data_IF_874166050805
#
_entry.id   IF_874166050805
#
_cell.length_a   1.000
_cell.length_b   1.000
_cell.length_c   1.000
_cell.angle_alpha   90.00
_cell.angle_beta   90.00
_cell.angle_gamma   90.00
#
_symmetry.space_group_name_H-M   'P 1'
#
loop_
_entity.id
_entity.type
_entity.pdbx_description
1 polymer ?
#
# COMPACT_ATOMS: atom_id res chain seq x y z
N UNK A 1 -5.38 6.33 -7.13
CA UNK A 1 -5.20 7.90 -7.89
C UNK A 1 -6.31 8.18 -8.72
N UNK A 2 -6.67 7.31 -9.81
CA UNK A 2 -7.28 7.63 -10.80
C UNK A 2 -8.64 7.73 -10.18
N UNK A 3 -9.05 7.13 -9.26
CA UNK A 3 -10.06 7.37 -8.06
C UNK A 3 -10.64 8.60 -8.19
N UNK A 4 -10.00 9.60 -7.70
CA UNK A 4 -10.42 10.99 -7.66
C UNK A 4 -10.99 11.49 -9.16
N UNK A 5 -10.37 11.45 -10.18
CA UNK A 5 -11.05 11.80 -11.65
C UNK A 5 -12.27 11.11 -11.52
N UNK A 6 -12.23 9.73 -11.40
CA UNK A 6 -13.60 9.02 -12.04
C UNK A 6 -14.75 9.12 -10.85
N UNK A 7 -14.46 9.91 -9.73
CA UNK A 7 -15.61 9.93 -8.89
C UNK A 7 -16.09 11.45 -9.05
N UNK A 8 -15.82 12.21 -9.67
CA UNK A 8 -15.77 14.37 -10.02
C UNK A 8 -15.63 14.48 -8.53
N UNK A 9 -14.80 14.17 -7.54
CA UNK A 9 -14.23 14.60 -6.10
C UNK A 9 -12.91 15.71 -6.65
N UNK A 10 -12.71 15.64 -7.96
CA UNK A 10 -11.19 16.42 -8.09
C UNK A 10 -11.94 17.54 -8.92
N UNK A 11 -13.15 17.39 -9.66
CA UNK A 11 -13.29 18.81 -9.78
C UNK A 11 -14.56 19.29 -9.20
N UNK A 12 -14.70 18.82 -7.64
CA UNK A 12 -15.64 19.39 -7.39
C UNK A 12 -14.43 19.96 -5.89
N UNK A 13 -13.30 19.35 -5.99
CA UNK A 13 -12.13 20.30 -5.13
C UNK A 13 -11.86 21.43 -6.15
N UNK A 14 -11.59 21.81 -7.36
CA UNK A 14 -11.64 22.57 -8.41
C UNK A 14 -12.28 23.75 -8.22
N UNK A 15 -13.30 23.49 -8.28
CA UNK A 15 -14.77 24.51 -8.04
C UNK A 15 -14.90 25.09 -6.59
N UNK A 16 -14.25 24.60 -5.56
CA UNK A 16 -14.10 25.21 -4.23
C UNK A 16 -12.81 26.15 -4.37
N UNK A 17 -12.00 25.86 -5.15
CA UNK A 17 -11.36 27.02 -5.03
C UNK A 17 -9.35 26.13 -4.46
N UNK A 18 -9.45 24.56 -4.73
CA UNK A 18 -8.79 24.08 -4.51
C UNK A 18 -7.89 22.88 -5.45
N UNK A 19 -7.11 22.25 -5.15
CA UNK A 19 -6.01 21.68 -6.43
C UNK A 19 -5.80 20.25 -5.47
N UNK A 20 -5.46 19.40 -6.35
CA UNK A 20 -5.20 17.97 -5.72
C UNK A 20 -3.32 17.70 -5.95
N UNK A 21 -2.66 17.30 -5.36
CA UNK A 21 -1.20 16.75 -5.48
C UNK A 21 -1.14 15.25 -5.09
N UNK A 22 -0.20 14.64 -6.41
CA UNK A 22 0.19 13.11 -6.31
C UNK A 22 1.50 13.62 -4.96
N UNK A 23 1.81 12.85 -4.71
CA UNK A 23 2.69 12.82 -3.55
C UNK A 23 3.79 11.65 -3.43
N UNK A 24 4.92 10.84 -4.21
CA UNK A 24 5.68 9.62 -3.96
C UNK A 24 6.90 9.81 -3.36
N UNK A 25 7.39 8.88 -2.77
CA UNK A 25 9.04 8.84 -2.11
C UNK A 25 10.00 8.31 -2.88
N UNK A 26 9.31 8.34 -4.86
CA UNK A 26 10.08 8.25 -5.76
C UNK A 26 10.54 9.33 -6.03
N UNK A 27 12.08 9.44 -7.08
CA UNK A 27 12.42 10.72 -7.68
C UNK A 27 10.98 11.41 -8.93
N UNK A 28 11.38 12.51 -8.80
CA UNK A 28 10.44 13.71 -9.68
C UNK A 28 10.73 12.78 -11.17
N UNK A 29 11.31 12.43 -11.66
CA UNK A 29 11.25 11.45 -12.94
C UNK A 29 10.31 10.75 -12.97
N UNK A 30 10.47 9.53 -11.98
CA UNK A 30 9.03 8.98 -11.93
C UNK A 30 7.57 9.19 -11.34
N UNK A 31 7.27 10.68 -10.37
CA UNK A 31 6.48 11.04 -10.63
C UNK A 31 5.56 11.40 -11.28
N UNK A 32 6.57 12.23 -12.30
CA UNK A 32 6.17 12.86 -13.92
C UNK A 32 5.77 11.36 -14.65
N UNK A 33 6.14 10.49 -14.89
CA UNK A 33 6.11 8.94 -15.42
C UNK A 33 5.20 8.43 -15.37
N UNK A 34 4.48 8.68 -13.86
CA UNK A 34 3.24 7.77 -13.26
C UNK A 34 2.38 9.04 -13.16
N UNK A 35 2.37 10.23 -13.17
CA UNK A 35 1.16 11.26 -13.58
C UNK A 35 1.15 11.23 -15.34
N UNK A 36 1.45 10.59 -16.07
CA UNK A 36 1.49 10.91 -17.79
C UNK A 36 0.86 9.29 -17.86
N UNK A 37 1.73 8.57 -17.56
CA UNK A 37 0.99 7.16 -17.80
C UNK A 37 -0.24 6.31 -16.76
N UNK A 38 -0.54 7.43 -16.09
CA UNK A 38 -1.78 7.33 -15.35
C UNK A 38 -3.04 7.71 -15.34
N UNK A 39 -2.73 9.12 -16.28
CA UNK A 39 -3.48 9.83 -16.99
C UNK A 39 -4.46 10.94 -15.44
N UNK A 40 -3.40 11.11 -14.76
CA UNK A 40 -4.19 11.35 -13.18
C UNK A 40 -4.85 12.73 -13.12
N UNK A 41 -4.80 13.73 -14.28
CA UNK A 41 -4.90 14.68 -14.04
C UNK A 41 -5.06 16.09 -13.51
N UNK A 42 -3.93 15.42 -12.16
CA UNK A 42 -3.10 16.47 -11.33
C UNK A 42 -1.18 16.51 -11.07
N UNK A 43 -1.01 17.13 -11.08
CA UNK A 43 0.35 16.62 -10.83
C UNK A 43 1.07 15.81 -9.38
N UNK A 44 2.31 15.48 -10.28
CA UNK A 44 2.89 14.40 -9.08
C UNK A 44 4.49 14.89 -8.76
N UNK A 45 4.47 14.47 -7.06
CA UNK A 45 5.67 15.46 -6.87
C UNK A 45 6.59 14.45 -6.27
N UNK A 46 7.85 14.19 -6.56
CA UNK A 46 8.74 13.20 -6.33
C UNK A 46 9.53 13.43 -4.94
N UNK A 47 9.11 13.04 -3.95
CA UNK A 47 10.12 13.32 -2.50
C UNK A 47 10.87 12.00 -2.27
N UNK A 48 12.05 12.34 -2.89
CA UNK A 48 12.66 11.12 -2.26
C UNK A 48 13.73 11.15 -1.11
N UNK A 49 13.91 12.35 -1.00
CA UNK A 49 14.91 12.65 0.55
C UNK A 49 13.73 12.90 1.89
N UNK A 50 12.05 12.74 1.61
CA UNK A 50 11.16 13.38 2.60
C UNK A 50 11.03 14.57 3.01
N UNK A 51 11.72 15.35 2.69
CA UNK A 51 11.37 16.61 2.70
C UNK A 51 10.01 17.02 3.12
N UNK A 52 8.97 16.76 2.41
CA UNK A 52 8.04 17.18 2.85
C UNK A 52 7.44 16.46 4.05
N UNK A 53 7.05 15.53 3.77
CA UNK A 53 7.14 14.32 5.31
C UNK A 53 7.49 14.89 6.30
N UNK A 54 9.02 15.04 6.71
CA UNK A 54 9.25 15.89 7.72
C UNK A 54 9.11 17.23 7.71
N UNK A 55 8.69 18.26 6.89
CA UNK A 55 7.85 19.76 7.06
C UNK A 55 6.52 19.49 7.54
N UNK A 56 5.80 18.59 6.95
CA UNK A 56 4.44 18.05 7.76
C UNK A 56 4.05 17.67 9.28
N UNK A 57 5.69 16.89 9.57
CA UNK A 57 5.70 16.43 10.64
C UNK A 57 6.01 17.56 11.92
N UNK A 58 7.14 18.70 11.41
CA UNK A 58 8.01 19.56 11.92
C UNK A 58 6.34 20.68 12.56
N UNK A 59 5.77 20.96 11.59
CA UNK A 59 3.91 22.04 11.64
C UNK A 59 3.18 21.25 11.89
N UNK A 60 3.24 19.91 12.15
CA UNK A 60 1.89 19.50 13.32
C UNK A 60 0.94 19.01 12.79
N UNK A 61 1.47 18.85 10.99
CA UNK A 61 -0.12 18.91 9.83
C UNK A 61 -0.36 17.62 10.41
N UNK A 62 0.54 16.83 9.87
CA UNK A 62 0.47 14.81 9.93
C UNK A 62 1.80 14.38 10.21
N UNK A 63 2.07 13.31 10.70
CA UNK A 63 3.53 12.34 10.59
C UNK A 63 2.69 11.00 9.87
N UNK A 64 3.66 11.17 8.10
CA UNK A 64 3.78 10.15 7.78
C UNK A 64 4.43 9.03 8.28
N UNK A 65 4.16 7.32 8.37
CA UNK A 65 4.87 6.39 8.06
C UNK A 65 5.59 6.34 6.60
N UNK A 66 6.48 5.75 6.69
CA UNK A 66 7.57 4.98 5.79
C UNK A 66 7.89 4.18 6.17
N UNK A 67 8.31 3.04 5.31
CA UNK A 67 8.76 1.93 5.42
C UNK A 67 10.30 1.80 4.81
N UNK A 68 11.54 2.24 5.66
CA UNK A 68 12.35 2.24 5.10
C UNK A 68 12.89 0.98 4.42
N UNK A 69 12.36 -0.26 4.78
CA UNK A 69 12.77 -1.50 4.06
C UNK A 69 12.15 -1.80 2.80
N UNK A 70 12.26 -0.99 1.56
CA UNK A 70 12.06 -1.68 0.50
C UNK A 70 12.68 -2.76 -0.10
N UNK A 71 13.09 -3.72 0.57
CA UNK A 71 14.06 -4.91 0.22
C UNK A 71 12.41 -6.12 -0.94
N UNK A 72 11.46 -5.92 -0.61
CA UNK A 72 9.98 -6.17 -1.74
C UNK A 72 10.69 -6.10 -2.84
N UNK A 73 10.84 -5.15 -3.24
CA UNK A 73 11.04 -4.34 -4.55
C UNK A 73 12.29 -4.78 -5.27
N UNK A 74 13.33 -5.40 -4.64
CA UNK A 74 14.32 -5.75 -5.49
C UNK A 74 14.25 -6.22 -7.04
N UNK A 75 12.95 -6.33 -7.51
CA UNK A 75 12.86 -6.74 -9.43
C UNK A 75 12.85 -5.60 -9.60
N UNK A 76 12.38 -4.36 -9.42
CA UNK A 76 12.10 -3.10 -10.11
C UNK A 76 13.79 -2.52 -9.77
N UNK A 77 14.45 -2.70 -10.70
CA UNK A 77 15.78 -2.29 -11.17
C UNK A 77 15.87 -0.19 -11.21
N UNK A 78 14.75 -0.15 -11.51
CA UNK A 78 14.08 1.08 -11.42
C UNK A 78 13.68 2.08 -10.63
N UNK A 79 13.01 1.28 -9.38
CA UNK A 79 12.64 2.21 -7.98
C UNK A 79 13.92 2.34 -7.05
N UNK A 80 13.85 3.43 -6.87
CA UNK A 80 14.77 4.39 -5.61
C UNK A 80 14.11 5.24 -4.50
N UNK A 81 14.16 4.55 -3.49
CA UNK A 81 13.62 5.44 -2.01
C UNK A 81 15.02 4.92 -1.21
N UNK A 82 15.43 5.94 -1.07
CA UNK A 82 17.32 6.30 -0.48
C UNK A 82 16.58 6.50 0.78
N UNK A 83 15.42 7.11 1.61
CA UNK A 83 15.08 6.84 2.85
C UNK A 83 13.94 5.86 3.21
N UNK A 84 13.59 5.16 2.02
CA UNK A 84 12.18 3.99 2.07
C UNK A 84 10.84 4.63 1.90
N UNK A 85 10.05 4.03 1.30
CA UNK A 85 8.82 4.49 0.41
C UNK A 85 7.52 4.78 1.64
N UNK A 86 7.01 5.65 0.97
CA UNK A 86 5.27 6.41 1.76
C UNK A 86 4.68 5.28 2.23
N UNK A 87 3.84 5.12 3.52
CA UNK A 87 2.75 4.20 3.57
C UNK A 87 1.39 5.29 3.02
N UNK A 88 0.64 4.88 2.72
CA UNK A 88 -0.72 5.79 2.10
C UNK A 88 -1.03 7.05 3.22
N UNK A 89 -1.16 8.37 2.42
CA UNK A 89 -1.87 9.32 3.71
C UNK A 89 -2.59 10.25 2.32
N UNK A 90 -3.81 10.79 3.26
CA UNK A 90 -4.60 11.79 2.50
C UNK A 90 -4.09 13.18 3.31
N UNK A 91 -3.80 14.29 3.03
CA UNK A 91 -3.40 15.51 4.15
C UNK A 91 -4.34 17.05 2.99
N UNK A 92 -5.06 17.53 3.52
CA UNK A 92 -5.91 18.83 3.02
C UNK A 92 -5.57 19.64 3.71
N UNK A 93 -5.26 21.21 3.41
CA UNK A 93 -4.85 21.91 4.10
C UNK A 93 -5.40 23.41 3.65
N UNK A 94 -6.14 23.86 3.93
CA UNK A 94 -6.43 25.03 3.58
C UNK A 94 -5.25 26.16 3.34
N UNK A 95 -5.62 27.33 2.81
CA UNK A 95 -4.47 28.61 2.35
C UNK A 95 -3.84 29.33 3.53
N UNK A 96 -4.95 29.42 4.32
CA UNK A 96 -3.98 29.93 5.82
C UNK A 96 -3.66 29.15 7.07
N UNK A 97 -3.23 27.92 6.47
CA UNK A 97 -2.45 26.39 7.38
C UNK A 97 -3.14 25.83 8.14
N UNK A 98 -4.41 25.83 8.07
CA UNK A 98 -5.55 25.05 8.62
C UNK A 98 -5.44 23.72 8.30
N UNK A 99 -5.57 22.81 8.88
CA UNK A 99 -6.26 21.41 8.52
C UNK A 99 -7.48 21.10 8.53
N UNK A 100 -7.96 20.79 6.97
CA UNK A 100 -9.00 20.41 6.35
C UNK A 100 -9.22 18.87 6.56
N UNK A 101 -8.74 18.06 6.36
CA UNK A 101 -8.53 16.59 6.69
C UNK A 101 -7.37 15.97 6.75
N UNK A 102 -7.28 14.98 7.21
CA UNK A 102 -5.93 14.64 7.70
C UNK A 102 -6.23 12.94 7.73
N UNK A 103 -5.63 12.06 7.33
CA UNK A 103 -5.98 10.35 7.24
C UNK A 103 -4.57 9.76 7.06
N UNK A 104 -4.02 8.96 7.18
CA UNK A 104 -2.75 8.26 7.55
C UNK A 104 -2.93 6.42 7.38
N UNK A 105 -2.49 5.81 6.55
CA UNK A 105 -1.97 4.25 7.10
C UNK A 105 -1.19 3.49 7.61
N UNK A 106 -2.00 3.93 9.28
CA UNK A 106 -0.89 2.86 10.17
C UNK A 106 -0.92 1.54 9.07
N UNK A 107 0.69 1.08 9.23
CA UNK A 107 0.61 -0.15 8.10
C UNK A 107 0.81 -1.29 9.39
N UNK A 108 -0.88 -2.29 9.50
CA UNK A 108 -1.08 -3.50 10.14
C UNK A 108 -1.17 -5.01 9.26
N UNK A 109 -0.86 -6.13 10.29
CA UNK A 109 -1.36 -7.17 8.97
C UNK A 109 -2.95 -7.00 8.56
N UNK A 110 -3.29 -6.48 9.49
CA UNK A 110 -5.47 -6.83 9.26
C UNK A 110 -5.14 -5.50 7.78
N UNK A 111 -4.38 -4.11 7.17
CA UNK A 111 -4.63 -4.14 6.16
C UNK A 111 -3.36 -4.42 4.88
N UNK A 112 -2.46 -5.30 5.29
CA UNK A 112 -1.50 -5.81 4.66
C UNK A 112 -0.32 -5.42 4.83
N UNK A 113 -0.10 -4.27 5.42
CA UNK A 113 0.82 -3.44 6.16
C UNK A 113 1.35 -2.44 5.21
N UNK A 114 -0.12 -1.83 5.07
CA UNK A 114 -0.43 -0.51 4.59
C UNK A 114 -0.36 -0.63 2.83
N UNK A 115 -0.24 -1.97 2.44
CA UNK A 115 -0.90 -2.39 0.86
C UNK A 115 -2.31 -2.52 0.77
N UNK A 116 -2.94 -2.73 1.73
CA UNK A 116 -4.47 -2.04 1.55
C UNK A 116 -5.27 -0.66 1.94
N UNK A 117 -6.20 -0.95 2.39
CA UNK A 117 -7.00 0.72 2.49
C UNK A 117 -6.65 1.89 2.20
N UNK A 118 -7.62 2.33 1.42
CA UNK A 118 -7.88 3.51 0.93
C UNK A 118 -9.29 4.31 1.24
N UNK A 119 -8.92 5.62 1.87
CA UNK A 119 -10.57 6.21 1.77
C UNK A 119 -10.86 6.19 0.37
N UNK A 120 -12.48 6.56 0.46
CA UNK A 120 -13.25 7.03 -0.61
C UNK A 120 -12.82 7.92 -1.19
N UNK A 121 -12.43 8.64 -2.18
CA UNK A 121 -12.46 9.54 -2.43
C UNK A 121 -14.07 10.99 -2.37
N UNK A 122 -14.96 10.01 -2.06
CA UNK A 122 -16.00 10.90 -1.27
C UNK A 122 -15.86 10.73 -0.46
N UNK A 123 -15.70 10.20 0.66
CA UNK A 123 -15.44 10.38 2.25
C UNK A 123 -14.65 11.36 2.21
N UNK A 124 -13.69 11.32 1.84
CA UNK A 124 -12.48 12.55 1.75
C UNK A 124 -13.18 14.37 1.52
N UNK A 125 -13.54 14.06 0.18
CA UNK A 125 -14.45 15.76 -0.33
C UNK A 125 -15.31 15.64 1.21
N UNK A 126 -16.37 14.72 1.44
CA UNK A 126 -17.20 15.41 2.11
C UNK A 126 -17.18 15.78 3.46
N UNK A 127 -15.44 15.27 4.00
CA UNK A 127 -14.93 15.95 5.21
C UNK A 127 -13.96 17.18 5.04
N UNK A 128 -13.52 17.53 3.94
CA UNK A 128 -13.05 18.59 3.53
C UNK A 128 -14.34 19.49 3.36
N UNK A 129 -15.56 19.31 2.34
CA UNK A 129 -16.36 20.19 2.51
C UNK A 129 -16.99 20.68 3.87
N UNK A 130 -17.51 20.06 4.80
CA UNK A 130 -18.06 20.38 6.22
C UNK A 130 -16.88 21.12 6.34
N UNK A 131 -15.51 21.11 6.10
CA UNK A 131 -14.48 21.57 7.32
C UNK A 131 -14.01 23.36 6.85
N UNK A 132 -14.72 23.52 5.43
CA UNK A 132 -14.74 24.81 4.57
C UNK A 132 -14.62 25.85 4.75
N UNK A 133 -15.83 26.06 6.15
CA UNK A 133 -15.98 26.92 6.87
C UNK A 133 -14.99 27.64 7.86
N UNK A 134 -15.12 28.95 7.86
CA UNK A 134 -13.93 29.77 8.58
C UNK A 134 -13.50 29.74 10.03
N UNK A 135 -14.36 28.96 10.66
CA UNK A 135 -14.55 28.67 12.19
C UNK A 135 -14.10 27.51 12.61
N UNK A 136 -13.86 26.74 11.89
CA UNK A 136 -13.32 25.18 12.07
C UNK A 136 -12.09 25.31 12.90
N UNK A 137 -12.13 24.10 13.80
CA UNK A 137 -10.86 23.61 14.58
C UNK A 137 -9.95 23.10 13.34
N UNK A 138 -8.91 22.77 13.60
CA UNK A 138 -7.89 21.67 12.43
C UNK A 138 -8.88 20.60 12.77
N UNK A 139 -8.75 19.93 11.61
CA UNK A 139 -9.27 18.52 11.67
C UNK A 139 -8.62 17.25 12.72
N UNK A 140 -9.28 16.64 13.34
CA UNK A 140 -8.66 15.60 14.18
C UNK A 140 -7.79 14.43 13.00
N UNK A 141 -7.59 12.98 13.20
CA UNK A 141 -6.77 12.18 12.31
C UNK A 141 -8.07 11.22 12.01
N UNK A 142 -8.33 11.25 10.82
CA UNK A 142 -9.85 10.31 10.95
C UNK A 142 -9.00 8.60 10.74
N UNK A 143 -9.34 8.12 11.98
CA UNK A 143 -9.17 6.64 12.11
C UNK A 143 -10.09 5.93 11.92
N UNK A 144 -11.36 6.03 11.35
CA UNK A 144 -12.61 4.92 10.86
C UNK A 144 -12.70 5.76 9.29
N UNK A 145 -12.03 6.18 8.39
CA UNK A 145 -12.70 6.49 7.27
C UNK A 145 -13.27 5.38 6.37
N UNK A 146 -14.53 5.61 5.20
CA UNK A 146 -14.77 4.78 4.39
C UNK A 146 -13.89 3.82 3.51
N UNK A 147 -13.88 2.83 3.62
CA UNK A 147 -12.64 2.26 2.43
C UNK A 147 -13.73 1.76 1.27
N UNK A 148 -13.32 1.43 -0.13
CA UNK A 148 -13.48 0.84 -1.13
C UNK A 148 -14.09 -0.19 -0.97
N UNK A 149 -13.10 -1.14 -0.17
CA UNK A 149 -12.96 -2.74 -0.09
C UNK A 149 -12.45 -2.90 1.35
N UNK A 150 -12.96 -4.48 1.45
CA UNK A 150 -12.45 -5.05 2.40
C UNK A 150 -10.88 -5.71 2.14
N UNK A 151 -10.10 -5.43 2.49
CA UNK A 151 -8.64 -6.44 2.82
C UNK A 151 -8.62 -7.63 2.92
N UNK A 152 -7.34 -8.33 2.04
CA UNK A 152 -7.26 -10.00 2.31
C UNK A 152 -6.55 -9.97 3.49
N UNK A 153 -6.84 -11.08 4.54
CA UNK A 153 -6.39 -11.35 5.27
C UNK A 153 -4.66 -11.47 5.32
N UNK A 154 -4.29 -11.52 6.33
CA UNK A 154 -2.21 -11.37 6.33
C UNK A 154 -1.93 -12.98 5.78
N UNK A 155 -2.66 -14.15 6.22
CA UNK A 155 -2.15 -15.49 5.38
C UNK A 155 -2.77 -15.17 3.72
N UNK A 156 -3.61 -14.92 3.88
CA UNK A 156 -3.99 -15.12 2.29
C UNK A 156 -3.02 -14.07 1.37
N UNK A 157 -2.74 -12.87 1.74
CA UNK A 157 -1.92 -12.21 1.14
C UNK A 157 -0.26 -12.58 1.18
N UNK A 158 0.12 -13.05 2.71
CA UNK A 158 1.86 -14.09 1.85
C UNK A 158 1.12 -15.39 1.23
N UNK A 159 0.48 -16.01 1.04
CA UNK A 159 0.35 -16.78 0.73
C UNK A 159 0.17 -16.72 -1.04
N UNK A 160 -0.63 -15.83 -1.47
CA UNK A 160 -0.63 -15.11 -2.77
C UNK A 160 0.66 -14.58 -3.08
N UNK A 161 1.45 -14.26 -2.36
CA UNK A 161 3.16 -13.74 -2.62
C UNK A 161 3.99 -15.26 -3.31
N UNK A 162 3.88 -16.27 -2.19
CA UNK A 162 4.48 -17.18 -2.44
C UNK A 162 3.42 -17.97 -3.60
N UNK A 163 2.60 -18.48 -3.71
CA UNK A 163 1.75 -18.87 -5.06
C UNK A 163 2.90 -18.20 -6.17
N UNK A 164 2.68 -16.50 -6.41
CA UNK A 164 3.88 -15.86 -7.43
C UNK A 164 5.36 -16.54 -7.63
N UNK A 165 5.82 -16.99 -6.35
CA UNK A 165 7.17 -17.33 -6.42
C UNK A 165 7.11 -19.27 -6.55
N UNK A 166 6.36 -20.04 -6.87
CA UNK A 166 5.93 -21.15 -6.93
C UNK A 166 5.87 -21.90 -5.35
N UNK A 167 6.08 -20.72 -4.24
CA UNK A 167 5.38 -22.04 -3.16
C UNK A 167 6.92 -22.25 -2.64
N UNK A 168 7.99 -21.32 -3.14
CA UNK A 168 9.46 -21.84 -2.74
C UNK A 168 9.87 -20.16 -1.96
N UNK A 169 9.81 -19.29 -2.88
CA UNK A 169 10.45 -18.34 -2.03
C UNK A 169 8.83 -16.54 -2.73
N UNK A 170 8.70 -16.11 -1.52
CA UNK A 170 7.83 -15.17 -2.07
C UNK A 170 7.77 -14.44 -2.77
N UNK A 171 7.23 -14.04 -3.80
CA UNK A 171 7.86 -12.33 -4.54
C UNK A 171 6.18 -11.62 -4.45
N UNK A 172 6.47 -10.34 -4.46
CA UNK A 172 5.72 -9.05 -4.72
C UNK A 172 5.09 -9.07 -5.96
N UNK A 173 4.21 -8.67 -6.45
CA UNK A 173 3.65 -8.40 -8.10
C UNK A 173 4.09 -6.61 -7.95
N UNK A 174 5.04 -7.53 -9.79
CA UNK A 174 5.35 -6.44 -10.22
C UNK A 174 4.30 -5.14 -10.74
N UNK A 175 5.06 -4.11 -10.86
CA UNK A 175 4.39 -2.80 -10.84
C UNK A 175 4.69 -2.88 -12.84
N UNK A 176 3.83 -3.61 -13.71
CA UNK A 176 4.08 -3.42 -14.68
C UNK A 176 4.64 -1.92 -15.43
N UNK A 177 6.10 -2.06 -16.44
CA UNK A 177 6.35 -1.07 -17.41
C UNK A 177 5.82 -1.66 -18.44
N UNK A 178 6.13 -0.64 -19.56
CA UNK A 178 6.30 -1.05 -21.05
C UNK A 178 7.56 -1.77 -21.42
N UNK A 179 6.81 -3.20 -21.98
CA UNK A 179 7.82 -3.93 -21.83
C UNK A 179 8.11 -5.25 -21.14
N UNK A 180 7.65 -4.94 -19.96
CA UNK A 180 7.58 -5.64 -18.99
C UNK A 180 7.21 -7.38 -19.14
N UNK A 181 7.19 -8.02 -18.80
CA UNK A 181 6.57 -9.34 -18.65
C UNK A 181 5.31 -9.76 -18.00
N UNK A 182 4.12 -10.03 -18.56
CA UNK A 182 2.79 -9.29 -17.64
C UNK A 182 2.71 -10.61 -16.50
N UNK A 183 2.13 -9.50 -15.14
CA UNK A 183 2.05 -10.21 -13.89
C UNK A 183 0.89 -10.98 -14.15
N UNK A 184 1.31 -12.46 -13.64
CA UNK A 184 -0.19 -13.20 -13.64
C UNK A 184 -1.06 -13.02 -12.78
N UNK A 185 -2.48 -12.48 -13.20
CA UNK A 185 -3.67 -12.11 -12.30
C UNK A 185 -3.75 -12.32 -10.78
N UNK A 186 -3.62 -12.09 -9.89
CA UNK A 186 -4.21 -12.29 -8.67
C UNK A 186 -5.48 -13.89 -8.29
N UNK A 187 -6.21 -13.59 -8.94
CA UNK A 187 -7.35 -14.32 -9.17
C UNK A 187 -6.89 -15.94 -9.67
N UNK A 188 -5.70 -15.94 -10.73
CA UNK A 188 -4.82 -17.04 -10.93
C UNK A 188 -3.66 -17.61 -9.68
N UNK A 189 -3.55 -16.72 -8.93
CA UNK A 189 -2.63 -16.82 -7.51
C UNK A 189 -3.93 -17.60 -6.79
N UNK A 190 -4.87 -16.98 -6.64
CA UNK A 190 -5.75 -18.09 -5.65
C UNK A 190 -5.71 -19.38 -5.78
N UNK A 191 -6.06 -19.23 -7.38
CA UNK A 191 -6.08 -21.31 -7.90
C UNK A 191 -5.17 -21.72 -7.41
N UNK A 192 -3.94 -21.07 -7.66
CA UNK A 192 -2.29 -21.82 -7.46
C UNK A 192 -2.42 -22.26 -5.67
N UNK A 193 -2.98 -21.46 -5.37
CA UNK A 193 -3.15 -22.16 -3.58
C UNK A 193 -3.97 -22.62 -3.60
N UNK A 194 -5.00 -22.50 -3.64
CA UNK A 194 -6.13 -23.47 -4.05
C UNK A 194 -5.51 -25.56 -4.42
N UNK A 195 -5.30 -25.49 -5.51
CA UNK A 195 -4.77 -26.50 -6.21
C UNK A 195 -3.27 -27.08 -5.34
N UNK A 196 -2.39 -26.10 -4.90
CA UNK A 196 -1.16 -26.34 -3.87
C UNK A 196 -1.77 -27.31 -2.58
N UNK A 197 -2.62 -26.62 -2.34
CA UNK A 197 -3.38 -26.85 -0.66
C UNK A 197 -4.11 -28.08 -1.25
N UNK A 198 -4.58 -28.74 -2.36
CA UNK A 198 -5.30 -29.63 -2.48
C UNK A 198 -4.26 -31.14 -2.91
N UNK A 199 -3.08 -30.08 -3.49
CA UNK A 199 -1.85 -31.48 -3.98
C UNK A 199 -1.10 -32.14 -2.22
N UNK A 200 -1.06 -31.32 -1.88
CA UNK A 200 -0.83 -31.78 0.15
C UNK A 200 -2.03 -32.90 0.45
N UNK A 201 -3.63 -32.32 0.28
CA UNK A 201 -4.04 -33.35 0.93
C UNK A 201 -4.35 -34.77 0.32
N UNK A 202 -4.21 -34.78 -1.23
CA UNK A 202 -3.90 -35.88 -1.98
C UNK A 202 -2.80 -36.47 -1.87
N UNK A 203 -1.79 -35.56 -1.51
CA UNK A 203 -0.85 -36.40 -0.94
C UNK A 203 -0.83 -37.38 0.27
N UNK A 204 -0.98 -36.80 1.48
CA UNK A 204 -1.46 -37.18 2.64
C UNK A 204 -2.69 -38.26 2.49
N UNK A 205 -3.19 -38.83 1.40
CA UNK A 205 -4.31 -39.38 1.31
C UNK A 205 -4.01 -40.99 0.61
N UNK A 206 -2.85 -41.02 -0.24
CA UNK A 206 -2.35 -41.57 -1.20
C UNK A 206 -1.31 -42.31 -0.66
N UNK A 207 0.09 -41.62 0.10
CA UNK A 207 1.13 -41.80 -0.38
C UNK A 207 1.69 -42.09 1.01
N UNK A 208 2.79 -42.58 1.15
CA UNK A 208 2.90 -43.27 3.02
C UNK A 208 3.06 -41.80 3.60
N UNK A 209 2.65 -41.63 4.84
CA UNK A 209 2.70 -40.64 5.86
C UNK A 209 4.70 -40.07 5.93
N UNK A 210 5.16 -40.77 6.66
CA UNK A 210 6.08 -40.53 6.69
C UNK A 210 7.29 -40.07 5.85
N UNK A 211 7.50 -40.22 4.30
CA UNK A 211 7.67 -39.60 2.90
C UNK A 211 6.68 -37.92 2.89
N UNK A 212 5.70 -37.75 2.94
CA UNK A 212 4.85 -36.88 3.08
C UNK A 212 5.06 -35.91 3.79
N UNK A 213 4.92 -36.43 5.14
CA UNK A 213 5.70 -35.68 6.20
C UNK A 213 6.83 -35.20 6.06
N UNK A 214 7.91 -35.68 5.98
CA UNK A 214 9.25 -35.21 5.42
C UNK A 214 9.38 -34.29 4.49
N UNK A 215 8.95 -34.16 3.62
CA UNK A 215 8.63 -33.36 2.23
C UNK A 215 7.94 -32.11 2.89
N UNK A 216 7.30 -32.24 3.48
CA UNK A 216 6.21 -31.28 3.94
C UNK A 216 7.31 -30.02 4.83
N UNK A 217 7.93 -30.70 5.86
CA UNK A 217 8.73 -30.45 6.90
C UNK A 217 9.79 -29.70 6.18
N UNK A 218 10.32 -30.56 5.06
CA UNK A 218 11.51 -29.51 3.81
C UNK A 218 10.70 -28.21 3.28
N UNK A 219 9.97 -28.25 3.16
CA UNK A 219 9.11 -27.22 2.18
C UNK A 219 8.99 -26.10 3.13
N UNK A 220 7.90 -26.24 4.13
CA UNK A 220 7.83 -25.53 5.40
C UNK A 220 9.11 -24.83 6.15
N UNK A 221 10.70 -25.43 6.45
CA UNK A 221 11.49 -24.78 6.22
C UNK A 221 11.71 -23.87 5.16
N UNK A 222 12.15 -24.39 3.76
CA UNK A 222 12.14 -23.13 2.93
C UNK A 222 11.12 -22.72 2.37
N UNK A 223 9.86 -22.23 2.63
CA UNK A 223 8.89 -21.11 2.56
C UNK A 223 9.01 -20.56 3.99
N UNK A 224 9.36 -21.16 5.55
CA UNK A 224 9.03 -20.07 6.15
C UNK A 224 10.25 -19.30 6.15
N UNK A 225 11.24 -19.60 5.84
CA UNK A 225 12.55 -18.69 5.73
C UNK A 225 12.34 -17.05 4.53
N UNK A 226 10.89 -17.63 3.64
CA UNK A 226 10.85 -16.90 3.30
C UNK A 226 9.70 -15.71 3.57
N UNK A 227 8.83 -16.49 4.55
CA UNK A 227 7.80 -15.70 4.82
C UNK A 227 8.22 -15.28 6.12
N UNK A 228 9.35 -15.34 6.64
CA UNK A 228 9.81 -14.76 7.54
C UNK A 228 10.29 -13.21 7.23
N UNK A 229 11.02 -13.56 5.89
CA UNK A 229 11.51 -12.37 5.01
C UNK A 229 10.29 -11.08 4.68
N UNK A 230 9.37 -11.74 4.30
CA UNK A 230 8.32 -11.19 4.02
C UNK A 230 7.67 -10.43 5.77
N UNK A 231 7.57 -10.77 6.43
CA UNK A 231 7.18 -10.27 7.66
C UNK A 231 7.89 -8.59 8.30
N UNK A 232 9.64 -9.09 7.67
CA UNK A 232 10.61 -7.94 7.70
C UNK A 232 10.21 -6.96 6.78
N UNK A 233 9.90 -7.47 5.73
CA UNK A 233 10.11 -6.68 4.71
C UNK A 233 9.31 -5.45 4.18
N UNK A 234 7.29 -5.96 5.07
CA UNK A 234 6.65 -5.46 5.29
C UNK A 234 6.58 -4.39 5.96
N UNK A 235 6.22 -3.56 6.69
CA UNK A 235 6.29 -2.64 7.71
C UNK A 235 4.45 -3.32 8.97
N UNK A 236 5.09 -3.76 9.89
CA UNK A 236 3.62 -3.76 10.81
C UNK A 236 3.84 -3.18 12.34
N UNK A 237 3.35 -1.88 12.40
CA UNK A 237 3.08 -1.07 13.69
C UNK A 237 2.07 -2.06 14.55
N UNK A 238 2.23 -2.18 15.54
CA UNK A 238 0.45 -2.63 16.44
C UNK A 238 0.21 -1.71 16.78
N UNK A 239 -1.24 -1.74 17.39
CA UNK A 239 -2.13 -0.97 17.83
C UNK A 239 -1.61 -0.61 19.02
N UNK A 240 -1.55 1.12 19.58
CA UNK A 240 -0.55 1.02 20.72
C UNK A 240 0.38 1.58 20.57
N UNK A 241 1.22 1.02 20.01
CA UNK A 241 2.47 1.82 19.80
C UNK A 241 2.42 3.13 19.33
N UNK A 242 3.10 4.42 20.29
CA UNK A 242 2.84 5.55 19.62
C UNK A 242 3.70 5.91 18.24
N UNK A 243 3.28 7.08 17.57
CA UNK A 243 3.38 7.24 16.46
C UNK A 243 4.91 8.07 15.95
N UNK A 244 6.26 7.46 15.95
CA UNK A 244 7.08 7.97 15.46
C UNK A 244 7.53 9.28 14.83
#
# INVERSE_FOLDING_TARGET
>A
MRSFVKSGALDAIRAAGGELFGLTSEPQSLATEAEQAWELGYPCIGDPHHEIKDHCREKGLLSFFANENSGHLWMRSWASHPKGYYQPAVLAVHRDGRVLYRWRCRPTHENMSGAGQRPTPQHVWQEIEARLGKDAPDAELDDAPEFRRKDASWPMFVGLMLAHGWFLRPRAFPLPREGDRPSVPPQRMRRRVAVFVAAWIVAFAFLPTAWVAGAFALWALVAGAGVAQVNRWFQNIPEGEPDG
#
